data_IF_202247953486
#
_entry.id   IF_202247953486
#
_cell.length_a   1.000
_cell.length_b   1.000
_cell.length_c   1.000
_cell.angle_alpha   90.00
_cell.angle_beta   90.00
_cell.angle_gamma   90.00
#
_symmetry.space_group_name_H-M   'P 1'
#
loop_
_entity.id
_entity.type
_entity.pdbx_description
1 polymer ?
#
# COMPACT_ATOMS: atom_id res chain seq x y z
N UNK A 1 11.87 14.30 3.94
CA UNK A 1 13.32 12.90 4.02
C UNK A 1 14.60 13.64 4.30
N UNK A 2 15.28 12.99 4.79
CA UNK A 2 16.44 13.80 5.66
C UNK A 2 17.39 13.19 4.24
N UNK A 3 18.18 13.61 3.72
CA UNK A 3 19.86 13.20 3.18
C UNK A 3 20.93 13.49 4.14
N UNK A 4 21.02 11.40 4.02
CA UNK A 4 21.95 11.23 5.26
C UNK A 4 23.39 10.80 4.45
N UNK A 5 24.71 11.36 5.20
CA UNK A 5 25.49 10.42 4.99
C UNK A 5 25.84 8.60 5.62
N UNK A 6 26.44 8.21 5.00
CA UNK A 6 26.63 6.65 4.91
C UNK A 6 26.85 6.35 6.46
N UNK A 7 27.27 6.93 7.31
CA UNK A 7 27.74 7.09 8.86
C UNK A 7 26.63 7.12 9.57
N UNK A 8 25.72 8.31 9.61
CA UNK A 8 24.91 8.58 10.10
C UNK A 8 23.66 7.83 9.89
N UNK A 9 23.36 7.16 8.27
CA UNK A 9 22.62 6.31 8.20
C UNK A 9 22.65 4.65 9.07
N UNK A 10 24.15 4.24 8.90
CA UNK A 10 23.81 3.03 9.96
C UNK A 10 24.09 3.70 10.97
N UNK A 11 24.34 4.30 11.49
CA UNK A 11 24.67 4.75 13.72
C UNK A 11 22.51 4.98 13.56
N UNK A 12 22.21 5.32 12.82
CA UNK A 12 20.50 5.47 12.89
C UNK A 12 19.86 4.17 13.01
N UNK A 13 20.57 3.01 11.39
CA UNK A 13 20.03 1.74 11.78
C UNK A 13 20.41 0.75 13.24
N UNK A 14 21.44 0.77 13.59
CA UNK A 14 22.14 0.28 14.45
C UNK A 14 21.37 0.50 16.07
N UNK A 15 20.35 1.87 16.07
CA UNK A 15 19.69 2.16 17.24
C UNK A 15 17.82 1.41 16.99
N UNK A 16 17.68 0.97 15.87
CA UNK A 16 16.42 0.39 15.44
C UNK A 16 16.57 -1.11 15.72
N UNK A 17 15.47 -1.59 16.11
CA UNK A 17 15.02 -3.04 16.27
C UNK A 17 14.77 -4.08 15.02
N UNK A 18 14.28 -3.50 13.72
CA UNK A 18 13.79 -3.81 12.73
C UNK A 18 14.08 -2.95 11.84
N UNK A 19 14.09 -3.13 10.87
CA UNK A 19 14.01 -2.16 9.50
C UNK A 19 13.76 -2.87 7.76
N UNK A 20 12.99 -2.06 7.03
CA UNK A 20 12.57 -2.49 5.88
C UNK A 20 13.58 -1.12 5.06
N UNK A 21 14.59 -1.71 4.05
CA UNK A 21 14.79 -1.06 2.96
C UNK A 21 14.67 -1.34 1.60
N UNK A 22 14.47 -0.41 1.27
CA UNK A 22 13.48 -0.65 -0.73
C UNK A 22 14.20 0.45 -1.40
N UNK A 23 14.29 0.31 -2.93
CA UNK A 23 14.52 1.15 -3.68
C UNK A 23 13.48 2.43 -3.93
N UNK A 24 13.92 3.16 -3.78
CA UNK A 24 13.30 5.07 -4.08
C UNK A 24 12.45 5.07 -4.76
N UNK A 25 12.96 4.35 -6.08
CA UNK A 25 12.34 4.59 -7.24
C UNK A 25 11.93 3.33 -7.96
N UNK A 26 11.12 2.63 -9.13
CA UNK A 26 11.31 1.51 -9.72
C UNK A 26 10.78 0.33 -8.92
N UNK A 27 10.67 0.89 -7.82
CA UNK A 27 10.22 -0.45 -6.35
C UNK A 27 9.18 -1.17 -6.94
N UNK A 28 8.26 -1.36 -8.24
CA UNK A 28 7.08 -1.82 -8.43
C UNK A 28 6.89 -3.77 -8.09
N UNK A 29 5.72 -3.98 -7.43
CA UNK A 29 5.76 -5.36 -6.74
C UNK A 29 6.63 -5.63 -5.65
N UNK A 30 7.25 -4.82 -4.58
CA UNK A 30 8.02 -5.49 -3.23
C UNK A 30 9.11 -5.71 -4.02
N UNK A 31 9.54 -5.79 -5.39
CA UNK A 31 10.90 -6.76 -5.57
C UNK A 31 12.42 -6.31 -5.05
N UNK A 32 12.24 -5.05 -4.38
CA UNK A 32 13.30 -4.50 -4.18
C UNK A 32 13.25 -4.32 -2.50
N UNK A 33 11.76 -4.99 -1.73
CA UNK A 33 11.90 -4.77 -0.53
C UNK A 33 12.87 -5.97 0.76
N UNK A 34 13.88 -5.38 1.09
CA UNK A 34 14.50 -6.41 2.07
C UNK A 34 14.01 -5.75 3.77
N UNK A 35 14.04 -6.68 4.22
CA UNK A 35 13.12 -6.60 5.55
C UNK A 35 14.60 -7.21 6.65
N UNK A 36 14.91 -6.24 7.28
CA UNK A 36 16.42 -6.94 7.99
C UNK A 36 15.48 -7.02 9.76
N UNK A 37 16.09 -8.12 10.25
CA UNK A 37 16.04 -8.69 11.61
C UNK A 37 17.06 -8.27 12.40
N UNK A 38 16.98 -7.11 12.87
CA UNK A 38 18.21 -6.19 13.65
C UNK A 38 17.71 -6.64 15.34
N UNK A 39 16.82 -6.88 15.90
CA UNK A 39 16.52 -6.77 17.26
C UNK A 39 17.12 -8.04 17.89
N UNK A 40 17.11 -8.82 17.43
CA UNK A 40 17.63 -10.79 17.72
C UNK A 40 19.14 -10.68 17.53
N UNK A 41 19.77 -9.87 16.46
CA UNK A 41 21.80 -9.95 16.78
C UNK A 41 22.48 -8.68 17.70
N UNK A 42 23.45 -9.59 17.70
CA UNK A 42 24.63 -8.73 18.14
C UNK A 42 25.19 -7.24 17.36
N UNK A 43 25.19 -6.68 17.97
CA UNK A 43 25.65 -5.10 17.52
C UNK A 43 26.77 -5.16 16.31
N UNK A 44 27.74 -6.92 16.50
CA UNK A 44 28.65 -6.25 15.22
C UNK A 44 27.92 -7.39 14.36
N UNK A 45 27.13 -8.54 14.24
CA UNK A 45 26.01 -8.91 13.69
C UNK A 45 24.87 -7.94 12.55
N UNK A 46 24.47 -6.68 13.32
CA UNK A 46 23.39 -5.60 12.70
C UNK A 46 24.43 -4.95 12.08
N UNK A 47 25.58 -4.59 12.60
CA UNK A 47 26.87 -3.29 11.54
C UNK A 47 26.85 -4.06 10.12
N UNK A 48 27.44 -5.53 10.64
CA UNK A 48 27.80 -6.46 9.33
C UNK A 48 26.51 -6.29 8.45
N UNK A 49 25.03 -7.08 8.65
CA UNK A 49 24.09 -6.82 7.82
C UNK A 49 23.79 -5.41 7.24
N UNK A 50 23.90 -4.45 7.92
CA UNK A 50 23.78 -2.75 7.29
C UNK A 50 24.28 -2.56 6.12
N UNK A 51 25.53 -2.90 6.80
CA UNK A 51 26.86 -2.46 5.52
C UNK A 51 26.41 -3.45 4.76
N UNK A 52 26.27 -4.74 4.33
CA UNK A 52 25.48 -5.56 3.36
C UNK A 52 24.72 -4.64 2.38
N UNK A 53 23.86 -4.79 2.99
CA UNK A 53 22.61 -4.13 1.89
C UNK A 53 22.98 -3.01 1.69
N UNK A 54 23.37 -1.83 2.40
CA UNK A 54 23.56 -0.39 1.91
C UNK A 54 24.36 -0.50 0.96
N UNK A 55 25.18 -1.70 0.86
CA UNK A 55 26.74 -1.61 -0.64
C UNK A 55 26.12 -2.39 -1.53
N UNK A 56 25.52 -3.16 -1.57
CA UNK A 56 24.65 -3.88 -2.49
C UNK A 56 23.55 -3.35 -3.32
N UNK A 57 23.07 -2.39 -2.52
CA UNK A 57 22.41 -1.18 -3.74
C UNK A 57 23.04 -0.75 -4.60
N UNK A 58 22.30 -0.51 -5.70
CA UNK A 58 23.16 0.05 -6.79
C UNK A 58 22.30 1.32 -7.27
N UNK A 59 20.67 1.85 -6.47
CA UNK A 59 20.25 2.54 -7.11
C UNK A 59 20.22 3.63 -5.67
N UNK A 60 18.80 5.01 -5.20
CA UNK A 60 18.99 5.53 -4.37
C UNK A 60 17.61 4.73 -3.71
N UNK A 61 18.07 4.47 -2.38
CA UNK A 61 16.97 3.76 -1.12
C UNK A 61 16.60 4.37 -0.05
N UNK A 62 15.31 4.29 0.12
CA UNK A 62 15.08 4.27 1.42
C UNK A 62 14.88 3.12 2.49
N UNK A 63 15.15 3.94 3.83
CA UNK A 63 15.33 3.17 4.87
C UNK A 63 13.82 3.34 5.80
N UNK A 64 13.67 2.56 6.30
CA UNK A 64 12.16 2.86 6.83
C UNK A 64 12.25 1.99 8.34
N UNK A 65 11.36 2.33 8.92
CA UNK A 65 11.72 1.40 10.81
C UNK A 65 10.00 0.68 10.45
N UNK A 66 10.49 -0.89 10.78
CA UNK A 66 9.36 -1.88 10.64
C UNK A 66 8.07 -1.88 11.20
N UNK A 67 7.09 -1.65 10.76
CA UNK A 67 5.79 -1.34 10.95
C UNK A 67 4.94 -3.07 11.99
N UNK A 68 5.26 -3.09 12.87
CA UNK A 68 4.20 -3.74 14.01
C UNK A 68 2.90 -3.41 13.58
N UNK A 69 2.02 -4.45 12.77
CA UNK A 69 0.60 -4.50 12.76
C UNK A 69 -0.82 -4.47 13.37
N UNK A 70 -1.72 -3.77 13.53
CA UNK A 70 -2.81 -4.04 14.37
C UNK A 70 -3.27 -5.34 13.86
N UNK A 71 -4.10 -6.24 14.68
CA UNK A 71 -4.11 -7.27 14.91
C UNK A 71 -5.68 -7.89 14.33
N UNK A 72 -6.00 -6.76 14.01
CA UNK A 72 -7.49 -7.00 12.92
C UNK A 72 -7.14 -7.15 11.40
N UNK A 73 -5.69 -6.85 10.94
CA UNK A 73 -4.98 -7.10 9.83
C UNK A 73 -4.34 -7.91 10.03
N UNK A 74 -2.86 -8.24 10.78
CA UNK A 74 -2.45 -9.62 10.55
C UNK A 74 -2.90 -10.46 11.01
N UNK A 75 -4.02 -10.92 11.18
CA UNK A 75 -4.79 -12.02 11.23
C UNK A 75 -5.05 -12.85 10.05
N UNK A 76 -5.24 -12.11 8.88
CA UNK A 76 -4.93 -12.36 7.48
C UNK A 76 -3.68 -13.25 7.06
N UNK A 77 -2.59 -12.23 7.63
CA UNK A 77 -1.45 -12.81 7.31
C UNK A 77 -0.30 -12.10 8.44
N UNK A 78 -0.05 -12.74 9.35
CA UNK A 78 0.96 -12.11 9.94
C UNK A 78 2.74 -12.51 9.42
N UNK A 79 3.15 -12.53 8.34
CA UNK A 79 4.16 -12.71 7.11
C UNK A 79 4.31 -11.30 6.84
N UNK A 80 3.16 -10.95 6.38
CA UNK A 80 3.26 -9.87 5.69
C UNK A 80 2.61 -8.48 6.22
N UNK A 81 3.41 -7.06 6.13
CA UNK A 81 2.07 -6.14 5.91
C UNK A 81 0.69 -6.37 4.97
N UNK A 82 -0.33 -6.52 5.57
CA UNK A 82 -1.76 -6.25 4.76
C UNK A 82 -1.93 -4.74 5.31
N UNK A 83 -2.74 -4.56 3.54
CA UNK A 83 -2.85 -3.02 3.21
C UNK A 83 -4.41 -3.02 2.85
N UNK A 84 -5.05 -1.47 3.28
CA UNK A 84 -5.65 -0.98 2.94
C UNK A 84 -5.34 -0.26 1.33
N UNK A 85 -6.02 -0.56 0.25
CA UNK A 85 -5.67 0.09 -1.00
C UNK A 85 -7.04 0.83 -1.19
N UNK A 86 -7.35 1.86 -1.23
CA UNK A 86 -8.09 3.05 -0.20
C UNK A 86 -7.86 4.05 -2.10
N UNK A 87 -8.87 4.39 -3.21
CA UNK A 87 -8.89 4.69 -3.95
C UNK A 87 -9.82 6.17 -4.05
N UNK A 88 -9.39 7.02 -4.54
CA UNK A 88 -9.98 8.64 -4.51
C UNK A 88 -9.91 9.26 -5.51
N UNK A 89 -10.91 10.00 -6.05
CA UNK A 89 -11.13 10.96 -6.83
C UNK A 89 -11.58 12.23 -6.52
N UNK A 90 -10.84 13.05 -6.82
CA UNK A 90 -11.17 14.39 -6.85
C UNK A 90 -10.92 15.37 -7.64
N UNK A 91 -12.28 15.35 -8.02
CA UNK A 91 -12.53 16.03 -9.95
C UNK A 91 -13.99 17.20 -9.54
N UNK A 92 -13.87 18.48 -10.47
CA UNK A 92 -14.31 19.76 -9.94
C UNK A 92 -14.94 20.09 -8.57
N UNK A 93 -14.00 19.92 -7.94
CA UNK A 93 -14.32 20.58 -6.18
C UNK A 93 -15.20 19.17 -5.61
N UNK A 94 -15.48 18.01 -5.69
CA UNK A 94 -16.07 17.01 -5.57
C UNK A 94 -15.11 15.79 -5.33
N UNK A 95 -14.99 15.51 -3.69
CA UNK A 95 -14.21 14.40 -3.62
C UNK A 95 -14.92 12.88 -3.41
N UNK A 96 -14.68 11.85 -3.66
CA UNK A 96 -15.76 10.78 -3.54
C UNK A 96 -14.70 9.13 -3.39
N UNK A 97 -14.39 8.49 -2.39
CA UNK A 97 -14.09 7.16 -2.31
C UNK A 97 -14.65 6.61 -3.39
N UNK A 98 -13.91 5.60 -4.17
CA UNK A 98 -14.59 5.21 -5.20
C UNK A 98 -14.34 3.54 -4.96
N UNK A 99 -13.27 3.04 -4.39
CA UNK A 99 -13.52 1.73 -4.18
C UNK A 99 -12.55 1.60 -2.79
N UNK A 100 -12.65 0.54 -1.61
CA UNK A 100 -11.73 -0.26 -0.84
C UNK A 100 -11.40 -1.40 -0.68
N UNK A 101 -9.81 -1.90 -0.53
CA UNK A 101 -9.83 -3.16 -0.80
C UNK A 101 -8.75 -3.59 0.23
N UNK A 102 -9.11 -4.38 0.77
CA UNK A 102 -8.38 -5.17 1.66
C UNK A 102 -7.15 -6.30 0.92
N UNK A 103 -5.80 -5.91 1.03
CA UNK A 103 -4.83 -6.54 0.16
C UNK A 103 -4.31 -7.62 1.40
N UNK A 104 -3.86 -8.56 0.97
CA UNK A 104 -3.04 -9.81 1.91
C UNK A 104 -2.33 -10.45 1.22
N UNK A 105 -0.88 -11.30 1.68
CA UNK A 105 -0.27 -12.11 1.36
C UNK A 105 -1.05 -13.61 1.78
N UNK A 106 -0.45 -14.80 0.54
CA UNK A 106 -0.79 -16.12 0.86
C UNK A 106 -0.01 -16.34 1.96
N UNK A 107 -0.12 -17.43 2.57
CA UNK A 107 0.97 -17.88 3.99
C UNK A 107 1.67 -18.20 3.32
N UNK A 108 3.33 -17.64 4.65
CA UNK A 108 4.43 -17.15 4.04
C UNK A 108 4.99 -16.13 2.80
N UNK A 109 4.32 -15.58 2.89
CA UNK A 109 4.57 -14.43 1.77
C UNK A 109 4.82 -13.39 2.69
N UNK A 110 5.95 -12.36 2.61
CA UNK A 110 6.51 -11.61 2.63
C UNK A 110 5.61 -9.96 2.33
N UNK A 111 4.63 -10.38 1.48
CA UNK A 111 4.01 -8.72 0.75
C UNK A 111 2.77 -9.32 0.30
N UNK A 112 1.60 -8.34 0.29
CA UNK A 112 0.92 -8.18 0.26
C UNK A 112 -0.04 -8.17 -1.26
N UNK A 113 1.17 -8.27 -2.14
CA UNK A 113 0.85 -7.58 -3.85
C UNK A 113 0.04 -8.66 -4.42
N UNK A 114 -0.87 -7.87 -5.27
CA UNK A 114 -1.77 -9.21 -5.41
C UNK A 114 -1.40 -9.45 -7.27
N UNK A 115 -0.44 -8.92 -7.75
CA UNK A 115 0.42 -9.51 -8.61
C UNK A 115 1.48 -10.61 -8.13
N UNK A 116 1.78 -10.90 -6.80
CA UNK A 116 2.72 -11.58 -6.94
C UNK A 116 1.87 -12.60 -5.99
N UNK A 117 0.82 -12.81 -6.08
CA UNK A 117 -0.46 -13.92 -6.07
C UNK A 117 -0.70 -13.71 -4.63
N UNK A 118 -1.10 -12.55 -4.11
CA UNK A 118 -1.97 -11.97 -2.79
C UNK A 118 -3.13 -12.14 -2.84
N UNK A 119 -4.29 -11.85 -2.06
CA UNK A 119 -6.23 -11.79 -2.51
C UNK A 119 -6.10 -10.73 -1.75
N UNK A 120 -7.11 -10.44 -2.73
CA UNK A 120 -7.93 -9.31 -2.93
C UNK A 120 -9.27 -9.48 -2.15
N UNK A 121 -10.18 -8.26 -0.83
CA UNK A 121 -11.16 -8.51 -0.82
C UNK A 121 -11.66 -7.54 -0.76
N UNK A 122 -13.28 -6.71 -1.18
CA UNK A 122 -13.33 -5.45 -1.21
C UNK A 122 -13.95 -5.11 -0.13
N UNK A 123 -13.77 -4.31 0.88
CA UNK A 123 -14.43 -3.43 1.66
C UNK A 123 -15.47 -2.67 1.54
N UNK A 124 -16.58 -2.62 2.52
CA UNK A 124 -17.43 -1.29 2.52
C UNK A 124 -17.33 -0.41 2.89
N UNK A 125 -17.71 1.00 2.61
CA UNK A 125 -17.35 2.55 3.56
C UNK A 125 -17.58 2.34 5.21
N UNK A 126 -18.83 1.21 5.64
CA UNK A 126 -18.96 1.15 6.83
C UNK A 126 -17.70 -0.16 7.38
N UNK A 127 -16.87 -0.68 6.79
CA UNK A 127 -15.99 -1.57 6.84
C UNK A 127 -16.22 -3.00 6.81
N UNK A 128 -17.20 -3.77 6.82
CA UNK A 128 -17.56 -5.05 6.41
C UNK A 128 -16.92 -5.54 5.11
N UNK A 129 -16.45 -6.95 5.06
CA UNK A 129 -15.82 -7.10 4.02
C UNK A 129 -16.87 -7.80 2.86
N UNK A 130 -16.57 -7.69 1.72
CA UNK A 130 -17.52 -7.98 0.58
C UNK A 130 -16.92 -10.48 0.85
N UNK A 131 -18.02 -11.04 0.34
CA UNK A 131 -18.28 -12.68 0.75
C UNK A 131 -16.93 -13.07 -0.36
N UNK A 132 -16.67 -12.51 -1.07
CA UNK A 132 -15.72 -13.05 -2.20
C UNK A 132 -14.45 -12.20 -2.11
N UNK A 133 -13.40 -12.62 -2.48
CA UNK A 133 -11.96 -12.13 -2.60
C UNK A 133 -11.38 -12.93 -3.48
N UNK A 134 -10.63 -12.59 -4.54
CA UNK A 134 -9.79 -13.29 -5.88
C UNK A 134 -8.28 -12.80 -5.42
N UNK A 135 -7.46 -13.97 -5.87
CA UNK A 135 -6.64 -14.05 -6.58
C UNK A 135 -5.93 -13.46 -7.56
N UNK A 136 -4.91 -13.54 -8.30
CA UNK A 136 -4.44 -12.90 -9.90
C UNK A 136 -4.87 -13.86 -10.94
N UNK A 137 -5.17 -15.12 -10.25
CA UNK A 137 -5.52 -16.06 -11.20
C UNK A 137 -7.17 -16.23 -11.25
N UNK A 138 -7.56 -15.51 -10.63
CA UNK A 138 -9.56 -15.17 -10.44
C UNK A 138 -10.02 -16.37 -9.88
N UNK A 139 -8.98 -16.86 -8.77
CA UNK A 139 -9.63 -17.82 -7.76
C UNK A 139 -10.08 -16.92 -6.69
N UNK A 140 -11.07 -17.89 -6.57
CA UNK A 140 -12.33 -17.04 -5.16
C UNK A 140 -12.12 -17.83 -3.80
N UNK A 141 -12.29 -16.84 -2.93
CA UNK A 141 -12.11 -17.24 -1.64
C UNK A 141 -13.10 -16.85 -0.89
N UNK A 142 -13.90 -17.39 -0.23
CA UNK A 142 -15.52 -16.73 0.80
C UNK A 142 -14.51 -16.75 2.00
N UNK A 143 -13.38 -17.33 2.39
CA UNK A 143 -12.35 -17.62 3.83
C UNK A 143 -10.90 -17.50 2.75
N UNK A 144 -10.13 -17.28 4.31
CA UNK A 144 -8.96 -17.74 4.31
C UNK A 144 -8.22 -17.98 6.00
N UNK A 145 -7.54 -18.52 6.20
CA UNK A 145 -6.97 -19.17 7.66
C UNK A 145 -7.93 -19.43 8.21
N UNK A 146 -9.46 -19.83 7.90
CA UNK A 146 -10.38 -20.23 8.88
C UNK A 146 -11.33 -18.72 9.21
N UNK A 147 -10.69 -17.36 8.35
CA UNK A 147 -11.44 -16.36 8.67
C UNK A 147 -12.51 -16.12 7.54
N UNK A 148 -13.79 -16.26 7.58
CA UNK A 148 -15.05 -15.94 6.57
C UNK A 148 -14.88 -14.79 6.77
N UNK A 149 -14.94 -13.83 5.02
CA UNK A 149 -14.62 -12.55 5.05
C UNK A 149 -15.88 -11.81 5.17
N UNK A 150 -17.53 -12.66 5.11
CA UNK A 150 -18.62 -11.61 5.09
C UNK A 150 -19.08 -11.77 6.53
N UNK A 151 -18.39 -12.53 7.69
CA UNK A 151 -18.09 -12.07 9.08
C UNK A 151 -16.91 -11.04 9.49
N UNK A 152 -16.60 -10.47 8.27
CA UNK A 152 -15.25 -9.53 9.45
C UNK A 152 -15.70 -7.70 8.74
N UNK A 153 -15.37 -7.00 9.72
CA UNK A 153 -15.43 -5.52 10.09
C UNK A 153 -14.45 -4.94 10.42
N UNK A 154 -13.64 -4.21 9.17
CA UNK A 154 -12.78 -3.03 9.95
C UNK A 154 -13.44 -2.18 10.52
N UNK A 155 -13.44 -1.94 11.80
CA UNK A 155 -14.28 -0.75 12.35
C UNK A 155 -13.19 0.45 12.17
N UNK A 156 -11.97 0.62 11.64
CA UNK A 156 -11.09 1.63 11.62
C UNK A 156 -11.43 2.25 10.06
N UNK A 157 -11.82 1.59 8.86
CA UNK A 157 -12.20 2.45 8.12
C UNK A 157 -13.37 3.23 7.97
N UNK A 158 -14.45 3.89 8.54
CA UNK A 158 -15.00 4.82 8.77
C UNK A 158 -14.33 6.38 9.21
N UNK A 159 -13.52 5.83 10.15
CA UNK A 159 -12.40 6.95 10.37
C UNK A 159 -11.28 7.38 9.63
N UNK A 160 -10.93 6.53 9.10
CA UNK A 160 -9.89 6.34 7.73
C UNK A 160 -10.18 7.18 6.42
N UNK A 161 -11.25 6.98 6.21
CA UNK A 161 -12.06 7.99 5.32
C UNK A 161 -12.52 9.25 5.41
N UNK A 162 -12.69 9.70 6.83
CA UNK A 162 -12.21 11.20 6.83
C UNK A 162 -11.01 11.74 6.65
N UNK A 163 -9.76 11.13 7.22
CA UNK A 163 -8.70 11.43 7.42
C UNK A 163 -7.73 11.01 5.89
N UNK A 164 -8.37 10.18 4.90
CA UNK A 164 -7.94 10.57 3.42
C UNK A 164 -8.95 11.41 2.57
N UNK A 165 -10.16 11.76 2.88
CA UNK A 165 -10.62 12.65 2.25
C UNK A 165 -9.75 13.99 3.17
N UNK A 166 -9.74 14.56 3.90
CA UNK A 166 -9.10 15.73 4.65
C UNK A 166 -7.87 15.71 3.99
N UNK A 167 -6.78 14.61 3.92
CA UNK A 167 -5.51 14.83 3.26
C UNK A 167 -5.67 14.58 1.29
N UNK A 168 -6.30 14.32 0.97
CA UNK A 168 -6.82 15.03 -0.64
C UNK A 168 -6.93 15.67 -0.91
N UNK A 169 -8.22 16.35 0.10
CA UNK A 169 -8.74 18.20 -0.65
C UNK A 169 -7.82 19.16 -0.25
N UNK A 170 -7.15 18.99 0.78
CA UNK A 170 -6.21 20.07 1.40
C UNK A 170 -4.89 20.11 1.29
N UNK A 171 -4.34 19.00 0.79
CA UNK A 171 -2.44 18.71 0.55
C UNK A 171 -2.26 17.72 -1.08
N UNK A 172 -3.39 17.21 -1.50
CA UNK A 172 -2.85 16.54 -2.74
C UNK A 172 -4.19 16.20 -3.76
N UNK A 173 -4.76 18.20 -3.43
CA UNK A 173 -5.91 18.92 -4.37
C UNK A 173 -5.78 18.49 -6.10
N UNK A 174 -3.89 18.62 -6.49
CA UNK A 174 -3.82 18.50 -7.74
C UNK A 174 -3.91 17.16 -8.31
N UNK A 175 -3.53 16.15 -7.54
CA UNK A 175 -3.81 15.22 -7.77
C UNK A 175 -5.40 14.07 -8.18
N UNK A 176 -5.69 14.21 -9.32
CA UNK A 176 -7.10 13.86 -9.64
C UNK A 176 -7.36 12.31 -8.93
N UNK A 177 -6.64 11.59 -9.01
CA UNK A 177 -7.01 10.42 -9.18
C UNK A 177 -5.86 9.51 -8.33
N UNK A 178 -5.85 9.35 -6.91
CA UNK A 178 -4.79 8.58 -5.76
C UNK A 178 -5.65 7.20 -5.76
N UNK A 179 -4.16 6.38 -5.78
CA UNK A 179 -4.78 4.96 -5.22
C UNK A 179 -3.51 4.92 -3.74
N UNK A 180 -4.16 5.00 -2.74
CA UNK A 180 -3.52 4.94 -1.07
C UNK A 180 -3.10 3.62 -0.47
N UNK A 181 -2.08 3.13 -0.50
CA UNK A 181 -1.90 1.84 0.22
C UNK A 181 -1.47 2.66 1.76
N UNK A 182 -2.32 1.89 2.83
CA UNK A 182 -2.63 2.08 3.84
C UNK A 182 -2.74 1.08 4.95
N UNK A 183 -1.51 1.09 6.20
CA UNK A 183 -1.61 -0.15 6.97
C UNK A 183 -2.02 0.60 8.30
N UNK A 184 -2.23 -0.53 9.58
CA UNK A 184 -2.60 0.25 10.71
C UNK A 184 -1.63 -0.48 11.46
N UNK A 185 -0.59 0.63 12.29
CA UNK A 185 0.02 -0.22 13.60
C UNK A 185 -0.73 -0.59 14.67
N UNK A 186 0.25 -1.34 15.65
CA UNK A 186 -0.61 -2.00 16.87
C UNK A 186 -1.21 -0.89 17.55
N UNK A 187 -1.00 0.35 17.66
CA UNK A 187 -1.45 1.97 18.22
C UNK A 187 -3.10 1.99 17.62
N UNK A 188 -3.50 1.37 16.56
CA UNK A 188 -4.57 1.41 15.46
C UNK A 188 -4.58 2.74 14.95
N UNK A 189 -3.33 3.24 14.65
CA UNK A 189 -2.96 4.16 13.75
C UNK A 189 -3.01 3.43 12.06
N UNK A 190 -3.48 5.05 11.17
CA UNK A 190 -3.46 4.65 10.00
C UNK A 190 -1.84 5.40 9.66
N UNK A 191 -1.07 4.25 8.65
CA UNK A 191 0.22 4.73 8.56
C UNK A 191 -0.18 4.50 6.84
N UNK A 192 0.14 5.99 6.38
CA UNK A 192 0.60 6.00 4.76
C UNK A 192 1.74 5.13 4.13
N UNK A 193 1.87 3.91 3.75
CA UNK A 193 2.25 3.15 3.03
C UNK A 193 3.29 3.21 1.66
N UNK A 194 2.33 3.84 1.17
CA UNK A 194 2.56 4.87 -0.43
C UNK A 194 1.17 5.87 -0.91
N UNK A 195 1.91 6.40 -1.96
CA UNK A 195 1.04 7.08 -2.26
C UNK A 195 1.04 6.99 -4.24
N UNK A 196 0.29 6.58 -4.57
CA UNK A 196 0.23 5.98 -6.11
C UNK A 196 -0.77 7.12 -6.73
N UNK A 197 -0.01 8.25 -7.42
CA UNK A 197 -0.85 9.22 -7.78
C UNK A 197 -0.57 9.26 -9.67
N UNK A 198 0.31 8.81 -10.44
CA UNK A 198 0.37 8.06 -11.71
C UNK A 198 -0.48 7.65 -12.51
N UNK A 199 -0.30 6.04 -11.77
CA UNK A 199 -0.54 4.54 -12.44
C UNK A 199 -1.51 3.99 -11.00
N UNK A 200 -2.36 4.53 -10.47
CA UNK A 200 -3.24 3.74 -9.71
C UNK A 200 -3.62 2.33 -10.40
N UNK A 201 -3.59 1.36 -10.10
CA UNK A 201 -3.81 0.08 -10.69
C UNK A 201 -5.47 0.14 -10.60
N UNK A 202 -6.25 -0.14 -11.37
CA UNK A 202 -7.66 -0.29 -10.82
C UNK A 202 -8.32 -2.13 -11.12
N UNK A 203 -7.59 -2.93 -11.86
CA UNK A 203 -8.25 -3.92 -12.48
C UNK A 203 -8.24 -5.02 -11.12
N UNK A 204 -7.67 -4.79 -10.00
CA UNK A 204 -7.86 -5.48 -8.90
C UNK A 204 -9.52 -5.07 -7.66
N UNK A 205 -9.26 -4.11 -8.36
CA UNK A 205 -10.40 -2.97 -7.45
C UNK A 205 -11.73 -2.90 -8.23
N UNK A 206 -11.80 -2.65 -9.32
CA UNK A 206 -12.75 -3.46 -9.83
C UNK A 206 -13.75 -4.69 -10.00
N UNK A 207 -12.50 -5.91 -10.10
CA UNK A 207 -13.03 -7.22 -9.86
C UNK A 207 -13.85 -6.84 -8.27
N UNK A 208 -13.17 -6.79 -7.11
CA UNK A 208 -13.79 -6.50 -5.69
C UNK A 208 -14.95 -5.93 -5.82
N UNK A 209 -15.24 -4.41 -6.33
CA UNK A 209 -16.13 -3.58 -6.22
C UNK A 209 -16.78 -2.71 -6.81
N UNK A 210 -16.89 -3.66 -7.98
CA UNK A 210 -17.51 -3.12 -9.59
C UNK A 210 -16.47 -2.01 -10.22
N UNK A 211 -17.26 -1.42 -11.45
CA UNK A 211 -16.78 -0.09 -12.38
C UNK A 211 -16.18 1.09 -11.18
N UNK A 212 -15.10 1.22 -11.46
CA UNK A 212 -14.26 2.08 -10.48
C UNK A 212 -15.06 3.36 -10.46
N UNK A 213 -14.92 4.15 -11.49
CA UNK A 213 -15.79 5.24 -11.55
C UNK A 213 -17.48 5.35 -11.46
N UNK A 214 -18.25 4.35 -11.23
CA UNK A 214 -19.33 4.18 -11.05
C UNK A 214 -20.34 5.32 -11.55
N UNK A 215 -21.00 5.81 -11.29
CA UNK A 215 -22.00 7.15 -11.53
C UNK A 215 -21.06 8.57 -12.36
N UNK A 216 -19.85 8.46 -12.00
CA UNK A 216 -18.71 9.33 -12.68
C UNK A 216 -18.16 9.14 -13.77
N UNK A 217 -18.05 7.88 -14.32
CA UNK A 217 -18.04 7.73 -15.62
C UNK A 217 -17.94 8.97 -16.43
N UNK A 218 -18.91 9.28 -16.97
CA UNK A 218 -18.99 10.12 -17.76
C UNK A 218 -18.26 11.77 -17.43
N UNK A 219 -17.95 11.87 -16.22
CA UNK A 219 -17.57 13.16 -15.68
C UNK A 219 -16.38 12.99 -16.21
N UNK A 220 -15.28 11.94 -15.82
CA UNK A 220 -14.23 11.31 -15.74
C UNK A 220 -13.27 11.52 -17.00
N UNK A 221 -14.55 10.86 -17.96
CA UNK A 221 -14.06 10.84 -19.89
C UNK A 221 -14.40 12.30 -20.27
N UNK A 222 -15.26 13.36 -19.78
CA UNK A 222 -15.31 14.58 -19.83
C UNK A 222 -14.57 15.33 -20.21
N UNK A 223 -13.54 14.86 -18.18
CA UNK A 223 -12.47 15.66 -18.31
C UNK A 223 -11.32 15.52 -18.85
N UNK A 224 -10.94 13.56 -19.21
CA UNK A 224 -9.72 13.86 -20.05
C UNK A 224 -10.22 13.85 -21.43
N UNK A 225 -11.43 13.88 -22.35
CA UNK A 225 -11.18 14.35 -23.52
C UNK A 225 -10.77 15.78 -24.09
N UNK A 226 -11.20 16.67 -22.68
CA UNK A 226 -10.85 18.11 -22.96
C UNK A 226 -9.15 18.46 -22.61
N UNK A 227 -8.67 17.45 -22.52
CA UNK A 227 -6.76 17.81 -21.93
C UNK A 227 -5.78 17.02 -23.22
N UNK A 228 -5.42 17.77 -23.65
CA UNK A 228 -4.20 17.36 -24.60
C UNK A 228 -3.27 16.88 -23.50
N UNK A 229 -3.19 15.60 -23.54
CA UNK A 229 -1.89 14.96 -22.72
C UNK A 229 -1.09 14.52 -23.89
N UNK A 230 0.01 15.24 -23.30
CA UNK A 230 1.39 16.02 -24.54
C UNK A 230 2.12 14.55 -23.47
N UNK A 231 2.19 13.40 -24.20
CA UNK A 231 2.84 12.36 -23.99
C UNK A 231 4.09 13.05 -23.82
N UNK A 232 4.84 13.22 -22.52
CA UNK A 232 6.48 12.92 -22.01
C UNK A 232 7.02 11.27 -22.96
N UNK A 233 7.57 11.49 -24.12
CA UNK A 233 8.66 9.97 -24.19
C UNK A 233 9.45 9.81 -23.19
N UNK A 234 9.77 9.58 -22.49
CA UNK A 234 10.92 9.24 -21.21
C UNK A 234 10.21 8.98 -19.83
N UNK A 235 8.95 8.65 -19.42
CA UNK A 235 8.08 8.48 -18.14
C UNK A 235 7.91 7.44 -17.68
N UNK A 236 7.70 6.59 -18.92
CA UNK A 236 7.76 5.12 -19.14
C UNK A 236 8.41 4.13 -19.35
N UNK A 237 9.64 3.58 -19.26
CA UNK A 237 10.40 2.68 -19.35
C UNK A 237 10.29 1.62 -18.13
N UNK A 238 9.47 0.68 -18.80
CA UNK A 238 8.95 -0.50 -18.16
C UNK A 238 10.28 -1.57 -17.78
#
# INVERSE_FOLDING_TARGET
MLQLSKEQAISICLSQNDIVVKDSVDSAGGKSVELLHLSKRSISERHKNILRVLSERKKDFVIQECISQHASFSKFNPSSINTLRVTTLYLNGKYTTLSIVLRFGKKGMKVDNWGSGGILVGVALDGHLNKIGYDIQLNEFTEYNGIKFEEQILEQVPHLLKVIESAHTQYFSLCKFIGWDICFNEQNEPIVIELNSSQPGVIGEQLCTGPIFGDRTQEVVDYCSKKEFKYQKGVFQY
#
